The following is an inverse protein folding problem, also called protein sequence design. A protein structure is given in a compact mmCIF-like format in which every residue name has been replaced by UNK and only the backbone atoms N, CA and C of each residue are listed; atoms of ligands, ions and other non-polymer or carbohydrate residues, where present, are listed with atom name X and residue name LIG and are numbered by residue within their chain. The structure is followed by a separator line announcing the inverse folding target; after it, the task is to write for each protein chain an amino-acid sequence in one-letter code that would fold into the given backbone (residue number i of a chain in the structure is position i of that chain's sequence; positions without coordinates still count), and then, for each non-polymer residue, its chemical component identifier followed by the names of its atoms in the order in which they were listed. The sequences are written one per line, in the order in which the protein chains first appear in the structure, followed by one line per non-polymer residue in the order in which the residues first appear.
data_IF_899316408568
#
_entry.id   IF_899316408568
#
_cell.length_a   1.000
_cell.length_b   1.000
_cell.length_c   1.000
_cell.angle_alpha   90.00
_cell.angle_beta   90.00
_cell.angle_gamma   90.00
#
_symmetry.space_group_name_H-M   'P 1'
#
loop_
_entity.id
_entity.type
_entity.pdbx_description
1 polymer ?
#
# COMPACT_ATOMS: atom_id res chain seq x y z
N UNK A 1 28.69 3.81 -7.43
CA UNK A 1 28.29 2.82 -6.06
C UNK A 1 26.61 4.17 -5.37
N UNK A 2 27.22 5.11 -5.38
CA UNK A 2 26.47 6.40 -4.58
C UNK A 2 24.87 6.30 -5.21
N UNK A 3 24.91 6.27 -6.81
CA UNK A 3 24.02 6.24 -7.47
C UNK A 3 23.22 5.07 -6.89
N UNK A 4 23.37 3.96 -7.32
CA UNK A 4 22.24 2.89 -7.18
C UNK A 4 21.54 2.80 -5.58
N UNK A 5 22.76 3.31 -4.66
CA UNK A 5 22.19 3.31 -2.95
C UNK A 5 21.17 4.55 -3.13
N UNK A 6 21.46 5.54 -3.84
CA UNK A 6 20.29 6.61 -3.72
C UNK A 6 18.81 6.05 -4.39
N UNK A 7 19.12 5.44 -5.69
CA UNK A 7 17.47 4.80 -6.13
C UNK A 7 17.08 3.81 -5.27
N UNK A 8 17.84 3.18 -4.66
CA UNK A 8 17.44 2.14 -3.76
C UNK A 8 16.62 2.60 -2.17
N UNK A 9 17.00 3.86 -2.00
CA UNK A 9 16.56 4.66 -1.02
C UNK A 9 15.58 5.18 -1.75
N UNK A 10 15.49 5.86 -2.42
CA UNK A 10 14.25 6.49 -3.23
C UNK A 10 13.17 5.19 -3.38
N UNK A 11 12.84 4.38 -4.21
CA UNK A 11 11.92 3.18 -4.09
C UNK A 11 11.22 2.96 -2.80
N UNK A 12 12.28 2.58 -1.87
CA UNK A 12 12.32 2.01 -0.46
C UNK A 12 11.28 2.95 0.25
N UNK A 13 11.39 4.40 0.37
CA UNK A 13 11.00 5.47 0.86
C UNK A 13 9.47 5.83 0.50
N UNK A 14 9.34 5.27 -1.18
CA UNK A 14 8.38 5.63 -1.67
C UNK A 14 7.24 4.48 -1.69
N UNK A 15 7.58 2.90 -1.45
CA UNK A 15 7.21 1.70 -0.75
C UNK A 15 6.72 2.13 0.68
N UNK A 16 7.70 2.44 1.23
CA UNK A 16 7.67 2.77 2.79
C UNK A 16 5.59 3.53 2.89
N UNK A 17 5.90 4.90 2.36
CA UNK A 17 4.89 5.45 2.24
C UNK A 17 3.34 5.05 2.02
N UNK A 18 3.43 4.19 0.47
CA UNK A 18 2.37 3.70 0.25
C UNK A 18 1.95 2.62 0.89
N UNK A 19 2.94 1.84 1.51
CA UNK A 19 2.11 0.79 2.58
C UNK A 19 1.59 1.62 3.86
N UNK A 20 1.98 2.53 4.60
CA UNK A 20 1.82 3.12 5.38
C UNK A 20 0.44 4.18 5.03
N UNK A 21 0.21 4.83 4.09
CA UNK A 21 -1.22 4.85 3.51
C UNK A 21 -2.28 3.94 3.44
N UNK A 22 -1.77 2.76 2.77
CA UNK A 22 -2.89 1.37 2.67
C UNK A 22 -3.12 1.29 4.32
N UNK A 23 -2.37 1.31 4.92
CA UNK A 23 -2.49 0.68 6.42
C UNK A 23 -3.30 1.44 7.37
N UNK A 24 -3.00 2.69 7.44
CA UNK A 24 -4.08 3.82 7.99
C UNK A 24 -5.57 4.21 7.30
N UNK A 25 -5.38 3.73 6.24
CA UNK A 25 -6.91 3.39 5.55
C UNK A 25 -7.63 2.90 6.13
N UNK A 26 -7.10 1.58 6.17
CA UNK A 26 -8.22 0.66 7.10
C UNK A 26 -8.38 0.44 8.33
N UNK A 27 -7.03 1.00 8.95
CA UNK A 27 -7.38 1.56 10.30
C UNK A 27 -8.63 2.48 10.70
N UNK A 28 -9.10 3.23 9.94
CA UNK A 28 -10.19 4.15 9.71
C UNK A 28 -11.49 3.27 9.77
N UNK A 29 -11.44 1.88 9.17
CA UNK A 29 -12.68 1.29 9.32
C UNK A 29 -12.92 1.28 11.05
N UNK A 30 -11.80 0.75 12.07
CA UNK A 30 -11.50 0.03 12.96
C UNK A 30 -11.94 1.47 14.10
N UNK A 31 -11.65 2.47 13.81
CA UNK A 31 -11.88 3.67 14.20
C UNK A 31 -13.46 3.89 14.51
N UNK A 32 -13.83 3.88 13.24
CA UNK A 32 -15.54 4.64 12.69
C UNK A 32 -15.97 3.25 14.02
N UNK A 33 -15.51 1.81 13.36
CA UNK A 33 -16.39 0.89 14.32
C UNK A 33 -16.43 1.30 16.28
N UNK A 34 -15.25 1.52 16.46
CA UNK A 34 -14.78 2.04 18.02
C UNK A 34 -16.29 3.03 18.68
N UNK A 35 -16.68 3.88 17.47
CA UNK A 35 -18.13 4.77 17.98
C UNK A 35 -18.91 4.23 18.60
N UNK A 36 -19.20 4.13 19.67
CA UNK A 36 -20.69 4.11 20.63
C UNK A 36 -21.86 4.71 19.21
N UNK A 37 -21.96 4.30 18.12
CA UNK A 37 -22.62 4.64 17.23
C UNK A 37 -24.00 3.81 17.15
N UNK A 38 -24.39 2.80 18.03
CA UNK A 38 -25.31 1.76 18.55
C UNK A 38 -26.59 3.03 19.03
N UNK A 39 -25.84 3.76 20.07
CA UNK A 39 -26.56 4.62 20.85
C UNK A 39 -26.96 6.14 20.18
N UNK A 40 -26.75 6.22 18.90
CA UNK A 40 -27.28 7.87 18.19
C UNK A 40 -28.56 7.18 17.25
N UNK A 41 -29.00 8.32 16.74
CA UNK A 41 -30.31 8.54 15.68
C UNK A 41 -30.15 7.54 14.57
N UNK A 42 -30.78 6.68 14.15
CA UNK A 42 -31.38 6.01 13.14
C UNK A 42 -30.30 6.82 11.44
N UNK A 43 -30.36 8.38 11.19
CA UNK A 43 -29.56 8.92 10.05
C UNK A 43 -27.96 8.65 10.68
N UNK A 44 -27.32 9.03 11.49
CA UNK A 44 -26.25 8.54 12.09
C UNK A 44 -25.64 7.03 12.26
N UNK A 45 -26.64 5.73 11.42
CA UNK A 45 -26.22 4.35 12.26
C UNK A 45 -26.09 4.30 10.57
N UNK A 46 -26.81 4.53 9.46
CA UNK A 46 -27.01 4.64 8.01
C UNK A 46 -25.18 5.43 7.65
N UNK A 47 -25.12 6.74 8.33
CA UNK A 47 -23.63 7.31 7.75
C UNK A 47 -22.76 6.30 8.03
N UNK A 48 -22.57 5.92 9.56
CA UNK A 48 -21.54 5.27 10.17
C UNK A 48 -21.14 3.93 9.10
N UNK A 49 -22.63 3.28 8.88
CA UNK A 49 -22.72 2.32 7.78
C UNK A 49 -21.79 2.10 6.59
N UNK A 50 -22.02 3.03 6.05
CA UNK A 50 -21.81 3.50 4.82
C UNK A 50 -20.21 3.57 4.48
N UNK A 51 -19.61 4.74 5.54
CA UNK A 51 -18.41 5.04 5.87
C UNK A 51 -17.58 3.73 6.41
N UNK A 52 -18.04 2.64 7.18
CA UNK A 52 -17.51 1.29 7.43
C UNK A 52 -17.47 0.41 6.06
N UNK A 53 -18.36 0.63 5.18
CA UNK A 53 -18.69 -0.17 3.70
C UNK A 53 -17.31 0.28 3.04
N UNK A 54 -16.92 1.54 3.39
CA UNK A 54 -16.52 2.50 2.17
C UNK A 54 -14.71 2.65 2.65
N UNK A 55 -14.72 2.11 3.94
CA UNK A 55 -12.97 2.09 4.58
C UNK A 55 -12.28 0.84 4.46
N UNK A 56 -13.34 -0.35 4.64
CA UNK A 56 -13.02 -1.62 4.22
C UNK A 56 -11.99 -1.36 2.28
N UNK A 57 -12.81 -0.63 1.75
CA UNK A 57 -11.67 -0.72 0.68
C UNK A 57 -10.36 0.19 0.63
N UNK A 58 -9.11 -0.57 0.81
CA UNK A 58 -7.50 0.38 1.10
C UNK A 58 -7.61 0.99 -0.09
N UNK A 59 -6.98 2.47 0.37
CA UNK A 59 -6.49 3.55 -0.34
C UNK A 59 -5.48 2.56 -1.07
N UNK A 60 -5.31 2.36 -2.41
CA UNK A 60 -4.27 2.05 -3.15
C UNK A 60 -3.88 2.70 -4.14
N UNK A 61 -2.73 2.97 -4.23
CA UNK A 61 -1.52 3.53 -5.16
C UNK A 61 -0.99 2.72 -6.31
N UNK A 62 -1.51 2.80 -7.46
CA UNK A 62 -1.02 1.83 -8.33
C UNK A 62 -0.26 2.49 -9.10
N UNK A 63 1.23 1.79 -10.09
CA UNK A 63 2.18 2.30 -11.06
C UNK A 63 1.58 1.10 -12.20
N UNK A 64 0.55 2.20 -13.12
CA UNK A 64 0.40 1.01 -13.99
C UNK A 64 0.18 -0.24 -14.37
N UNK A 65 0.80 -1.19 -15.23
CA UNK A 65 1.06 -2.67 -15.52
C UNK A 65 1.77 -3.16 -13.79
N UNK A 66 2.93 -2.47 -12.95
CA UNK A 66 3.35 -3.11 -12.32
C UNK A 66 2.54 -3.30 -11.22
N UNK A 67 1.44 -3.13 -10.57
CA UNK A 67 0.31 -3.30 -9.73
C UNK A 67 -0.04 -2.40 -8.79
N UNK A 68 -0.51 -2.71 -7.75
CA UNK A 68 -0.26 -1.92 -6.47
C UNK A 68 1.01 -1.79 -5.92
N UNK A 69 1.27 -0.62 -5.77
CA UNK A 69 2.45 0.05 -5.03
C UNK A 69 2.28 -0.23 -3.90
N UNK A 70 3.33 -1.50 -3.13
CA UNK A 70 3.32 -2.11 -2.18
C UNK A 70 5.08 -2.28 -1.54
N UNK A 71 5.27 -2.74 -0.83
CA UNK A 71 6.75 -3.51 -0.19
C UNK A 71 6.80 -4.49 -0.99
N UNK A 72 5.94 -5.35 -1.33
CA UNK A 72 6.07 -6.26 -2.05
C UNK A 72 6.16 -6.20 -3.66
N UNK A 73 6.13 -5.21 -4.27
CA UNK A 73 6.24 -5.00 -5.50
C UNK A 73 7.69 -4.23 -6.17
N UNK A 74 8.00 -3.68 -4.77
CA UNK A 74 9.80 -3.23 -5.00
C UNK A 74 10.43 -4.61 -4.76
N UNK A 75 9.89 -5.42 -3.90
CA UNK A 75 10.54 -7.00 -3.78
C UNK A 75 10.67 -7.17 -5.43
N UNK A 76 9.55 -7.25 -5.63
CA UNK A 76 9.18 -8.24 -7.26
C UNK A 76 10.20 -7.56 -8.13
N UNK A 77 10.19 -6.56 -8.09
CA UNK A 77 10.83 -5.31 -8.90
C UNK A 77 12.41 -5.63 -9.23
N UNK A 78 13.30 -6.03 -7.58
CA UNK A 78 14.60 -5.60 -7.48
C UNK A 78 14.85 -7.54 -7.31
N UNK A 79 14.14 -8.50 -7.43
CA UNK A 79 14.05 -9.95 -7.92
C UNK A 79 13.91 -9.62 -9.60
N UNK A 80 13.79 -8.97 -10.13
CA UNK A 80 13.40 -8.97 -11.65
C UNK A 80 14.77 -8.57 -12.34
N UNK A 81 15.38 -7.37 -11.33
CA UNK A 81 16.37 -6.77 -11.86
C UNK A 81 17.36 -8.12 -11.54
N UNK A 82 17.53 -8.87 -10.35
CA UNK A 82 18.29 -9.63 -10.13
C UNK A 82 18.69 -10.90 -11.14
N UNK A 83 17.15 -11.19 -11.88
CA UNK A 83 16.91 -12.54 -12.49
C UNK A 83 17.56 -12.20 -13.68
N UNK A 84 17.77 -10.54 -14.30
CA UNK A 84 18.08 -10.02 -15.70
C UNK A 84 19.75 -9.77 -15.68
N UNK A 85 20.42 -9.64 -13.91
CA UNK A 85 21.74 -9.29 -14.20
C UNK A 85 22.06 -10.85 -14.26
N UNK A 86 21.41 -12.31 -13.12
CA UNK A 86 22.21 -13.71 -13.27
C UNK A 86 21.82 -13.81 -15.00
N UNK A 87 20.91 -13.92 -15.17
CA UNK A 87 20.74 -14.01 -16.64
C UNK A 87 21.87 -13.48 -17.68
N UNK A 88 22.01 -12.37 -17.63
CA UNK A 88 23.45 -11.88 -18.53
C UNK A 88 24.82 -12.30 -18.23
N UNK A 89 24.91 -12.64 -16.48
CA UNK A 89 25.88 -13.32 -16.02
C UNK A 89 26.57 -14.92 -16.60
N UNK A 90 25.03 -15.43 -16.96
CA UNK A 90 25.06 -16.76 -17.34
C UNK A 90 25.70 -16.95 -18.91
N UNK A 91 25.16 -15.57 -19.98
CA UNK A 91 25.20 -15.93 -21.24
C UNK A 91 26.82 -15.39 -21.49
N UNK A 92 27.70 -15.09 -20.57
CA UNK A 92 28.75 -15.07 -21.04
C UNK A 92 30.26 -16.24 -20.64
#
# INVERSE_FOLDING_TARGET
MIFLTVIFAEVYFLGWTCNAIQDQSLRVAERIYAIQWYDKGKNFKTMVQMMMMRAQKPANIKIGPLGIMTMRTILSTVKTAYSFITLILNLR
#
